data_IF_891710784862
#
_entry.id   IF_891710784862
#
_cell.length_a   1.000
_cell.length_b   1.000
_cell.length_c   1.000
_cell.angle_alpha   90.00
_cell.angle_beta   90.00
_cell.angle_gamma   90.00
#
_symmetry.space_group_name_H-M   'P 1'
#
loop_
_entity.id
_entity.type
_entity.pdbx_description
1 polymer ?
#
# COMPACT_ATOMS: atom_id res chain seq x y z
N UNK A 1 -83.53 -2.95 -65.37
CA UNK A 1 -82.78 -4.04 -64.26
C UNK A 1 -81.16 -3.80 -64.27
N UNK A 2 -80.74 -3.18 -63.10
CA UNK A 2 -79.97 -3.84 -62.29
C UNK A 2 -79.18 -5.07 -62.48
N UNK A 3 -78.11 -4.21 -61.89
CA UNK A 3 -76.82 -5.69 -61.34
C UNK A 3 -75.77 -4.78 -60.23
N UNK A 4 -75.67 -4.45 -59.31
CA UNK A 4 -74.81 -4.77 -58.39
C UNK A 4 -73.18 -4.95 -59.16
N UNK A 5 -71.97 -4.87 -58.39
CA UNK A 5 -71.78 -4.71 -57.44
C UNK A 5 -69.90 -4.47 -57.29
N UNK A 6 -69.42 -3.87 -56.43
CA UNK A 6 -68.45 -3.60 -55.81
C UNK A 6 -66.76 -4.49 -57.12
N UNK A 7 -65.50 -3.61 -57.21
CA UNK A 7 -64.66 -3.18 -55.80
C UNK A 7 -63.90 -4.40 -55.52
N UNK A 8 -62.36 -4.45 -56.25
CA UNK A 8 -61.39 -4.56 -55.75
C UNK A 8 -60.20 -4.06 -56.74
N UNK A 9 -59.54 -2.58 -55.86
CA UNK A 9 -58.53 -2.38 -56.54
C UNK A 9 -57.70 -3.11 -54.87
N UNK A 10 -56.78 -3.99 -55.61
CA UNK A 10 -55.61 -4.48 -54.36
C UNK A 10 -54.72 -3.06 -54.37
N UNK A 11 -55.16 -2.04 -53.01
CA UNK A 11 -53.28 -1.18 -52.20
C UNK A 11 -53.03 -1.93 -51.28
N UNK A 12 -51.88 -1.81 -51.68
CA UNK A 12 -50.52 -2.24 -50.92
C UNK A 12 -50.26 -1.45 -49.71
N UNK A 13 -49.54 -2.60 -48.67
CA UNK A 13 -49.42 -1.78 -47.76
C UNK A 13 -49.59 -1.31 -46.38
N UNK A 14 -49.90 -2.15 -44.97
CA UNK A 14 -50.19 -2.07 -44.15
C UNK A 14 -48.99 -0.65 -43.39
N UNK A 15 -49.70 0.08 -43.13
CA UNK A 15 -49.36 1.11 -41.66
C UNK A 15 -49.41 0.06 -40.37
N UNK A 16 -48.40 -0.97 -40.08
CA UNK A 16 -48.49 -1.02 -38.87
C UNK A 16 -47.30 -0.20 -37.73
N UNK A 17 -47.71 0.72 -36.89
CA UNK A 17 -47.41 0.59 -35.86
C UNK A 17 -46.16 0.01 -34.97
N UNK A 18 -44.78 0.36 -34.63
CA UNK A 18 -44.28 0.20 -33.68
C UNK A 18 -42.87 1.65 -33.27
N UNK A 19 -43.72 2.10 -32.41
CA UNK A 19 -42.43 2.70 -31.69
C UNK A 19 -41.91 2.21 -31.05
N UNK A 20 -40.74 2.37 -31.82
CA UNK A 20 -39.34 1.82 -31.22
C UNK A 20 -39.15 3.03 -30.06
N UNK A 21 -39.19 2.19 -28.87
CA UNK A 21 -39.19 2.93 -27.79
C UNK A 21 -37.44 2.78 -27.43
N UNK A 22 -36.83 3.72 -27.30
CA UNK A 22 -35.64 4.25 -26.67
C UNK A 22 -35.27 3.28 -25.33
N UNK A 23 -34.74 1.99 -25.90
CA UNK A 23 -33.97 1.43 -24.72
C UNK A 23 -32.49 2.07 -25.65
N UNK A 24 -32.79 3.12 -24.11
CA UNK A 24 -30.85 3.65 -24.23
C UNK A 24 -30.40 2.69 -23.26
N UNK A 25 -30.05 1.11 -24.14
CA UNK A 25 -29.05 0.31 -23.36
C UNK A 25 -27.81 1.19 -23.07
N UNK A 26 -27.30 1.84 -22.17
CA UNK A 26 -25.96 2.04 -22.01
C UNK A 26 -25.39 1.12 -22.02
N UNK A 27 -24.83 0.00 -23.13
CA UNK A 27 -23.75 -0.38 -23.20
C UNK A 27 -22.96 -0.11 -21.75
N UNK A 28 -23.00 -0.63 -21.00
CA UNK A 28 -22.13 -0.42 -19.78
C UNK A 28 -20.67 -1.17 -20.07
N UNK A 29 -19.58 -0.35 -20.74
CA UNK A 29 -18.60 -0.08 -21.47
C UNK A 29 -17.91 -1.33 -20.36
N UNK A 30 -17.25 -2.56 -20.41
CA UNK A 30 -16.63 -3.10 -19.50
C UNK A 30 -15.46 -2.90 -18.34
N UNK A 31 -15.52 -2.54 -17.00
CA UNK A 31 -14.87 -2.01 -16.21
C UNK A 31 -13.68 -1.80 -16.48
N UNK A 32 -13.23 -1.07 -17.25
CA UNK A 32 -11.77 -1.83 -17.28
C UNK A 32 -11.11 -1.63 -16.50
N UNK A 33 -10.29 -2.61 -15.93
CA UNK A 33 -9.42 -2.78 -14.34
C UNK A 33 -8.07 -1.97 -14.64
N UNK A 34 -7.91 -1.14 -16.29
CA UNK A 34 -6.69 -0.76 -16.42
C UNK A 34 -6.56 0.76 -15.81
N UNK A 35 -5.17 1.29 -15.81
CA UNK A 35 -5.10 2.51 -15.07
C UNK A 35 -4.60 3.17 -16.83
N UNK A 36 -4.96 4.45 -17.13
CA UNK A 36 -5.35 4.93 -18.28
C UNK A 36 -3.36 5.74 -18.17
N UNK A 37 -2.71 5.92 -19.34
CA UNK A 37 -1.48 6.90 -18.84
C UNK A 37 -2.37 8.51 -18.67
N UNK A 38 -3.46 8.56 -18.92
CA UNK A 38 -3.62 9.90 -18.29
C UNK A 38 -4.25 10.08 -17.16
N UNK A 39 -4.64 8.72 -16.21
CA UNK A 39 -4.99 8.95 -15.21
C UNK A 39 -3.63 8.95 -14.48
N UNK A 40 -2.62 7.52 -14.56
CA UNK A 40 -1.51 7.75 -13.94
C UNK A 40 -0.56 9.20 -13.82
N UNK A 41 -1.39 9.98 -14.68
CA UNK A 41 -0.42 11.81 -15.01
C UNK A 41 -1.46 12.84 -13.71
N UNK A 42 -2.42 12.43 -13.94
CA UNK A 42 -3.45 13.01 -12.45
C UNK A 42 -2.77 12.16 -11.03
N UNK A 43 -2.68 10.92 -10.99
CA UNK A 43 -2.52 10.57 -9.67
C UNK A 43 -1.28 11.03 -9.37
N UNK A 44 -0.11 11.12 -10.37
CA UNK A 44 0.79 11.05 -10.02
C UNK A 44 1.32 12.84 -9.24
N UNK A 45 0.58 13.84 -10.33
CA UNK A 45 0.77 14.76 -10.23
C UNK A 45 -0.09 15.32 -9.05
N UNK A 46 -1.51 15.18 -8.67
CA UNK A 46 -1.87 15.12 -7.30
C UNK A 46 -1.08 14.47 -6.07
N UNK A 47 -0.95 13.10 -6.37
CA UNK A 47 0.18 12.98 -4.93
C UNK A 47 1.02 13.86 -4.55
N UNK A 48 2.19 14.37 -5.88
CA UNK A 48 3.16 14.92 -5.82
C UNK A 48 3.00 16.37 -4.62
N UNK A 49 1.80 16.96 -5.45
CA UNK A 49 0.81 18.16 -4.38
C UNK A 49 0.59 17.62 -2.64
N UNK A 50 -0.11 17.01 -2.92
CA UNK A 50 -0.91 16.34 -1.43
C UNK A 50 0.38 15.66 -0.52
N UNK A 51 1.23 15.19 -1.16
CA UNK A 51 2.38 14.34 -0.52
C UNK A 51 2.50 12.82 0.59
N UNK A 52 0.74 12.29 0.08
CA UNK A 52 0.47 11.40 0.97
C UNK A 52 1.35 10.12 1.33
N UNK A 53 2.39 10.09 0.00
CA UNK A 53 3.78 8.96 0.51
C UNK A 53 4.48 9.31 1.54
N UNK A 54 4.78 10.60 2.11
CA UNK A 54 5.46 11.27 3.28
C UNK A 54 5.10 11.10 5.01
N UNK A 55 3.42 11.04 4.90
CA UNK A 55 2.45 11.33 5.64
C UNK A 55 3.45 10.39 7.14
N UNK A 56 3.36 11.27 7.91
CA UNK A 56 3.69 10.02 9.36
C UNK A 56 3.14 9.36 9.88
N UNK A 57 1.39 10.11 9.88
CA UNK A 57 0.54 9.54 10.95
C UNK A 57 -0.68 9.08 9.85
N UNK A 58 -1.78 8.23 9.82
CA UNK A 58 -3.04 8.34 8.73
C UNK A 58 -2.48 8.02 7.11
N UNK A 59 -1.74 7.56 7.20
CA UNK A 59 -0.86 6.99 5.79
C UNK A 59 -2.33 7.09 4.79
N UNK A 60 -2.94 6.09 4.92
CA UNK A 60 -4.45 5.83 4.26
C UNK A 60 -5.67 6.73 4.37
N UNK A 61 -5.46 7.71 5.56
CA UNK A 61 -6.62 9.14 4.98
C UNK A 61 -5.67 9.83 4.37
N UNK A 62 -4.66 10.03 4.16
CA UNK A 62 -4.01 10.66 3.13
C UNK A 62 -3.93 10.62 1.75
N UNK A 63 -3.67 9.29 1.57
CA UNK A 63 -4.25 8.45 0.32
C UNK A 63 -6.11 8.45 -0.18
N UNK A 64 -6.66 8.53 0.65
CA UNK A 64 -8.09 8.54 0.39
C UNK A 64 -8.61 10.24 0.17
N UNK A 65 -7.96 11.16 1.16
CA UNK A 65 -8.10 12.29 0.37
C UNK A 65 -7.51 12.48 -0.99
N UNK A 66 -6.25 11.99 -1.10
CA UNK A 66 -5.79 12.46 -2.67
C UNK A 66 -6.22 11.23 -3.42
N UNK A 67 -7.23 10.20 -3.28
CA UNK A 67 -7.52 9.64 -4.08
C UNK A 67 -9.67 10.05 -4.37
N UNK A 68 -9.91 11.20 -3.31
CA UNK A 68 -11.42 12.26 -3.38
C UNK A 68 -10.93 13.30 -4.41
N UNK A 69 -9.19 13.86 -3.96
CA UNK A 69 -8.82 14.84 -5.35
C UNK A 69 -9.38 14.10 -6.70
N UNK A 70 -8.71 13.25 -7.13
CA UNK A 70 -8.22 12.85 -8.30
C UNK A 70 -9.71 12.61 -8.73
N UNK A 71 -10.48 12.01 -8.18
CA UNK A 71 -12.01 11.68 -8.17
C UNK A 71 -13.11 12.49 -8.58
N UNK A 72 -12.31 13.93 -8.31
CA UNK A 72 -13.09 15.31 -9.11
C UNK A 72 -12.45 16.07 -10.27
N UNK A 73 -10.87 15.38 -10.91
CA UNK A 73 -10.83 15.60 -11.48
C UNK A 73 -11.44 15.76 -13.18
N UNK A 74 -12.13 16.80 -14.10
CA UNK A 74 -12.52 16.39 -15.30
C UNK A 74 -12.11 15.08 -16.21
N UNK A 75 -11.10 15.24 -15.95
CA UNK A 75 -10.40 13.97 -17.00
C UNK A 75 -9.87 12.87 -16.48
N UNK A 76 -10.64 12.48 -14.79
CA UNK A 76 -9.81 11.19 -14.47
C UNK A 76 -10.88 10.73 -15.05
N UNK A 77 -10.55 9.12 -15.93
CA UNK A 77 -11.85 8.33 -16.40
C UNK A 77 -11.89 6.98 -14.76
N UNK A 78 -11.49 6.89 -14.08
CA UNK A 78 -11.08 5.56 -13.67
C UNK A 78 -12.28 5.71 -11.69
N UNK A 79 -13.56 5.07 -12.63
CA UNK A 79 -14.84 5.13 -11.48
C UNK A 79 -13.99 4.07 -9.67
N UNK A 80 -14.85 4.32 -8.63
CA UNK A 80 -14.55 3.49 -7.64
C UNK A 80 -13.28 4.04 -7.25
N UNK A 81 -12.39 5.27 -7.35
CA UNK A 81 -11.07 4.98 -6.65
C UNK A 81 -10.74 5.44 -5.22
N UNK A 82 -10.35 4.87 -4.77
CA UNK A 82 -10.02 4.56 -3.35
C UNK A 82 -8.27 4.79 -2.86
N UNK A 83 -8.43 5.14 -1.87
CA UNK A 83 -6.80 5.67 -1.37
C UNK A 83 -6.13 4.30 -1.32
N UNK A 84 -6.57 3.23 -1.41
CA UNK A 84 -5.66 1.72 -1.08
C UNK A 84 -5.45 1.46 -2.84
N UNK A 85 -6.42 1.97 -3.56
CA UNK A 85 -6.35 1.71 -5.40
C UNK A 85 -5.51 2.79 -5.70
N UNK A 86 -5.23 4.21 -5.27
CA UNK A 86 -4.13 5.02 -5.09
C UNK A 86 -2.77 4.30 -5.36
N UNK A 87 -2.80 4.36 -3.59
CA UNK A 87 -1.22 3.92 -2.98
C UNK A 87 -1.11 3.00 -3.93
N UNK A 88 -1.35 1.99 -4.04
CA UNK A 88 -0.97 0.88 -5.16
C UNK A 88 -0.46 1.24 -6.42
N UNK A 89 -1.02 1.87 -7.54
CA UNK A 89 -0.58 2.20 -8.19
C UNK A 89 0.19 2.63 -8.35
N UNK A 90 0.29 4.37 -7.30
CA UNK A 90 1.64 5.32 -7.07
C UNK A 90 2.96 4.09 -7.10
N UNK A 91 2.92 3.36 -5.89
CA UNK A 91 3.33 2.45 -5.93
C UNK A 91 4.44 1.29 -6.69
N UNK A 92 3.36 1.21 -7.77
CA UNK A 92 3.91 0.12 -8.72
C UNK A 92 4.26 1.19 -9.75
N UNK A 93 3.82 2.27 -10.03
CA UNK A 93 4.99 3.40 -10.91
C UNK A 93 6.19 3.95 -10.27
N UNK A 94 6.20 3.82 -9.11
CA UNK A 94 7.47 4.25 -8.60
C UNK A 94 8.49 3.17 -8.36
N UNK A 95 8.25 1.61 -8.55
CA UNK A 95 9.00 0.57 -8.51
C UNK A 95 9.51 0.51 -10.05
N UNK A 96 8.04 0.34 -11.18
CA UNK A 96 8.28 0.46 -12.40
C UNK A 96 10.00 1.43 -13.17
N UNK A 97 9.84 2.65 -12.54
CA UNK A 97 10.55 4.03 -12.73
C UNK A 97 11.78 3.50 -12.09
N UNK A 98 11.98 2.80 -11.09
CA UNK A 98 13.33 2.58 -10.62
C UNK A 98 13.99 1.39 -11.25
N UNK A 99 13.62 0.66 -11.29
CA UNK A 99 14.03 -0.59 -12.33
C UNK A 99 14.23 0.24 -14.14
N UNK A 100 13.35 1.18 -14.58
CA UNK A 100 13.69 2.11 -15.67
C UNK A 100 14.84 2.59 -15.71
N UNK A 101 15.04 3.46 -14.51
CA UNK A 101 16.21 4.31 -13.77
C UNK A 101 17.55 3.51 -13.90
N UNK A 102 17.50 1.87 -13.49
CA UNK A 102 18.72 1.47 -13.76
C UNK A 102 18.96 0.94 -14.74
N UNK A 103 18.03 0.71 -15.76
CA UNK A 103 18.27 -0.42 -17.35
C UNK A 103 18.81 1.38 -18.24
N UNK A 104 18.15 2.42 -17.77
CA UNK A 104 18.65 3.53 -18.65
C UNK A 104 19.57 3.94 -18.49
N UNK A 105 20.74 4.19 -17.33
CA UNK A 105 22.19 4.41 -17.17
C UNK A 105 22.57 3.09 -17.95
N UNK A 106 22.36 2.23 -18.65
CA UNK A 106 23.41 1.46 -19.54
C UNK A 106 22.78 1.67 -20.92
N UNK A 107 21.26 2.01 -21.14
CA UNK A 107 20.95 2.72 -22.63
C UNK A 107 20.89 4.01 -23.38
N UNK A 108 21.91 4.58 -24.02
CA UNK A 108 21.41 5.73 -24.67
C UNK A 108 20.83 6.09 -25.55
N UNK A 109 19.47 6.79 -24.29
CA UNK A 109 18.52 7.15 -25.05
C UNK A 109 17.67 7.88 -24.03
N UNK A 110 17.42 9.25 -24.12
CA UNK A 110 16.38 10.34 -23.55
C UNK A 110 14.92 10.01 -24.05
N UNK A 111 14.49 9.15 -23.43
CA UNK A 111 13.33 8.79 -23.25
C UNK A 111 12.33 10.19 -22.54
N UNK A 112 12.39 11.07 -22.73
CA UNK A 112 12.13 12.52 -21.52
C UNK A 112 10.56 12.54 -21.76
N UNK A 113 9.92 11.97 -21.15
CA UNK A 113 8.72 11.80 -20.87
C UNK A 113 8.04 13.13 -19.95
N UNK A 114 6.93 13.78 -20.10
CA UNK A 114 6.50 14.34 -18.38
C UNK A 114 6.01 13.59 -17.15
N UNK A 115 5.44 12.22 -17.67
CA UNK A 115 5.51 11.08 -16.58
C UNK A 115 6.80 11.01 -15.99
N UNK A 116 7.99 10.89 -17.08
CA UNK A 116 8.94 10.60 -16.19
C UNK A 116 9.84 11.69 -15.58
N UNK A 117 9.85 12.87 -15.79
CA UNK A 117 10.40 14.25 -15.05
C UNK A 117 9.88 13.91 -13.72
N UNK A 118 8.11 13.49 -13.57
CA UNK A 118 7.55 13.72 -12.67
C UNK A 118 7.86 12.48 -11.61
N UNK A 119 7.84 11.44 -12.01
CA UNK A 119 8.48 10.24 -11.37
C UNK A 119 9.69 10.30 -10.83
N UNK A 120 11.01 11.17 -11.82
CA UNK A 120 12.47 11.75 -10.96
C UNK A 120 12.14 12.25 -9.75
N UNK A 121 11.11 13.74 -9.91
CA UNK A 121 10.98 14.45 -8.75
C UNK A 121 10.34 13.48 -7.76
N UNK A 122 9.44 13.03 -7.90
CA UNK A 122 9.45 12.04 -6.57
C UNK A 122 9.79 10.97 -6.09
N UNK A 123 10.34 10.71 -6.59
CA UNK A 123 11.81 9.50 -6.42
C UNK A 123 12.68 10.06 -5.29
N UNK A 124 13.01 11.55 -5.66
CA UNK A 124 14.17 12.25 -5.42
C UNK A 124 13.31 13.12 -3.83
N UNK A 125 12.29 13.24 -3.64
CA UNK A 125 11.50 13.70 -2.73
C UNK A 125 11.50 12.39 -1.53
N UNK A 126 11.08 11.32 -2.17
CA UNK A 126 11.11 9.88 -1.14
C UNK A 126 12.27 9.66 -0.62
N UNK A 127 13.28 10.02 -1.54
CA UNK A 127 14.76 9.65 -0.87
C UNK A 127 15.46 11.02 -0.13
N UNK A 128 15.22 11.86 -0.42
CA UNK A 128 15.63 12.98 0.52
C UNK A 128 15.04 13.37 1.82
N UNK A 129 13.46 12.55 1.43
CA UNK A 129 12.95 12.52 3.36
C UNK A 129 13.49 11.33 3.92
N UNK A 130 13.67 10.27 3.62
CA UNK A 130 14.10 9.24 4.07
C UNK A 130 15.59 8.98 4.39
N UNK A 131 16.09 10.25 3.68
CA UNK A 131 17.72 10.59 4.54
C UNK A 131 17.73 11.50 5.57
N UNK A 132 16.98 12.50 5.51
CA UNK A 132 16.42 13.55 6.37
C UNK A 132 15.59 12.85 7.70
N UNK A 133 14.63 11.73 7.96
CA UNK A 133 14.25 10.68 8.55
C UNK A 133 15.83 10.09 9.19
N UNK A 134 16.67 9.58 8.69
CA UNK A 134 17.70 8.73 9.05
C UNK A 134 18.72 9.42 10.12
N UNK A 135 19.01 10.79 9.30
CA UNK A 135 19.50 11.83 10.11
C UNK A 135 19.17 12.03 11.24
N UNK A 136 17.67 12.42 11.56
CA UNK A 136 17.26 12.90 12.51
C UNK A 136 17.42 11.85 13.73
N UNK A 137 16.89 10.09 13.38
CA UNK A 137 17.22 9.24 14.46
C UNK A 137 18.41 9.00 14.61
N UNK A 138 19.76 9.54 13.95
CA UNK A 138 21.16 9.37 14.21
C UNK A 138 21.27 9.93 14.97
N UNK A 139 20.74 11.25 14.72
CA UNK A 139 21.48 12.53 16.00
C UNK A 139 20.42 12.46 17.59
N UNK A 140 19.38 11.99 17.42
CA UNK A 140 18.76 11.26 18.82
C UNK A 140 19.72 10.31 19.60
N UNK A 141 20.34 9.41 18.63
CA UNK A 141 21.02 8.18 19.19
C UNK A 141 22.49 8.64 19.90
N UNK A 142 22.74 9.68 19.23
CA UNK A 142 24.13 10.05 19.66
C UNK A 142 23.76 11.16 21.89
N UNK A 143 24.53 10.31 22.46
CA UNK A 143 24.38 10.76 23.99
C UNK A 143 25.10 11.93 24.16
N UNK A 144 24.70 13.26 24.67
CA UNK A 144 24.98 14.61 25.25
C UNK A 144 26.41 14.36 25.61
N UNK A 145 26.93 14.45 25.03
CA UNK A 145 28.91 14.58 26.00
C UNK A 145 28.51 15.70 25.33
N UNK A 146 28.62 16.56 26.87
CA UNK A 146 28.95 17.54 27.31
C UNK A 146 30.17 17.65 27.91
N UNK A 147 31.51 18.79 27.90
CA UNK A 147 33.28 18.80 27.99
C UNK A 147 33.35 19.10 28.97
N UNK A 148 34.24 18.50 29.49
CA UNK A 148 35.94 18.75 30.68
C UNK A 148 35.38 19.47 32.08
N UNK A 149 35.76 19.47 33.28
CA UNK A 149 37.05 19.08 34.08
C UNK A 149 36.85 19.10 35.31
N UNK A 150 38.38 19.00 36.38
CA UNK A 150 37.95 17.87 37.43
C UNK A 150 37.59 18.70 38.50
N UNK A 151 37.32 18.04 39.49
CA UNK A 151 37.60 18.58 41.06
C UNK A 151 37.40 16.82 42.11
N UNK A 152 39.13 16.88 42.52
CA UNK A 152 39.42 16.47 43.95
C UNK A 152 38.69 15.91 44.88
N UNK A 153 37.77 14.70 45.79
CA UNK A 153 38.19 15.29 47.10
C UNK A 153 38.50 13.15 47.56
N UNK A 154 39.39 13.41 48.44
CA UNK A 154 40.39 12.04 49.64
C UNK A 154 39.00 11.80 50.43
N UNK A 155 39.01 10.67 50.39
CA UNK A 155 38.90 9.88 51.37
C UNK A 155 38.95 8.57 51.48
N UNK A 156 39.90 8.04 52.06
CA UNK A 156 40.32 6.72 52.91
C UNK A 156 40.37 6.82 54.36
N UNK A 157 40.00 6.09 55.02
CA UNK A 157 40.58 4.96 55.88
C UNK A 157 39.59 3.58 56.28
N UNK A 158 40.42 2.32 55.65
CA UNK A 158 40.05 0.95 56.52
C UNK A 158 40.23 0.68 58.09
N UNK A 159 40.00 -0.33 58.91
CA UNK A 159 39.20 -1.82 58.33
C UNK A 159 38.28 -2.25 59.32
N UNK A 160 37.89 -3.53 59.02
CA UNK A 160 36.80 -4.36 59.96
C UNK A 160 37.10 -5.02 61.21
N UNK A 161 36.35 -5.79 62.33
CA UNK A 161 35.92 -6.72 62.08
C UNK A 161 34.87 -7.63 62.80
N UNK A 162 33.99 -8.98 62.50
CA UNK A 162 32.61 -9.49 62.85
C UNK A 162 33.34 -10.18 63.90
N UNK A 163 32.45 -10.61 64.88
CA UNK A 163 31.24 -12.22 64.51
C UNK A 163 30.46 -12.77 65.24
N UNK A 164 29.68 -13.22 64.33
CA UNK A 164 28.54 -14.72 64.56
C UNK A 164 27.70 -14.21 65.96
N UNK A 165 26.64 -15.16 65.41
CA UNK A 165 25.93 -16.21 66.45
C UNK A 165 24.50 -16.63 65.68
N UNK A 166 24.58 -18.10 66.10
CA UNK A 166 24.20 -18.72 65.25
C UNK A 166 22.00 -19.20 65.75
N UNK A 167 21.38 -19.33 65.45
CA UNK A 167 20.66 -21.03 64.07
C UNK A 167 19.34 -20.82 64.21
N UNK A 168 18.92 -22.26 63.92
CA UNK A 168 18.90 -23.42 63.65
C UNK A 168 18.55 -23.30 62.30
N UNK A 169 18.71 -24.94 61.31
CA UNK A 169 18.45 -25.18 60.08
C UNK A 169 17.15 -26.30 60.03
N UNK A 170 16.41 -26.08 58.74
CA UNK A 170 16.08 -27.12 58.37
C UNK A 170 15.23 -28.04 58.80
N UNK A 171 14.07 -28.91 57.80
CA UNK A 171 14.61 -29.59 56.71
C UNK A 171 13.68 -29.23 55.39
N UNK A 172 13.89 -29.65 54.39
CA UNK A 172 13.84 -29.18 52.88
C UNK A 172 12.26 -31.21 53.07
N UNK A 173 11.44 -31.17 52.08
CA UNK A 173 10.36 -32.23 51.56
C UNK A 173 10.55 -32.24 50.16
N UNK A 174 11.25 -32.75 49.42
CA UNK A 174 10.29 -33.52 48.17
C UNK A 174 9.26 -34.24 48.76
N UNK A 175 8.31 -34.70 47.84
CA UNK A 175 8.32 -35.66 47.07
C UNK A 175 6.98 -35.34 45.98
N UNK A 176 7.04 -35.77 44.81
CA UNK A 176 5.91 -35.53 43.77
C UNK A 176 4.92 -36.18 43.65
N UNK A 177 3.40 -36.38 43.47
CA UNK A 177 3.47 -36.14 41.58
C UNK A 177 1.88 -35.80 41.49
N UNK A 178 1.53 -34.86 40.14
CA UNK A 178 0.77 -35.38 38.92
C UNK A 178 1.36 -34.39 38.02
N UNK A 179 2.26 -35.23 36.96
CA UNK A 179 0.87 -35.59 35.73
C UNK A 179 -0.25 -35.35 35.26
N UNK A 180 -0.35 -34.00 34.55
CA UNK A 180 -1.19 -33.81 33.58
C UNK A 180 -0.74 -32.86 32.92
N UNK A 181 -0.46 -33.75 31.18
CA UNK A 181 0.00 -33.83 30.40
C UNK A 181 -1.11 -32.73 29.65
N UNK A 182 -0.35 -31.70 28.87
CA UNK A 182 -1.48 -30.61 27.87
C UNK A 182 -0.02 -30.28 27.23
N UNK A 183 0.00 -31.40 25.78
CA UNK A 183 0.98 -30.92 24.61
C UNK A 183 0.25 -29.63 23.62
N UNK A 184 0.15 -28.44 23.59
CA UNK A 184 -0.12 -27.54 23.19
C UNK A 184 0.53 -27.45 21.24
N UNK A 185 -0.08 -28.39 20.83
CA UNK A 185 0.32 -28.60 19.74
C UNK A 185 0.55 -27.14 18.23
N UNK A 186 1.47 -26.95 18.19
CA UNK A 186 1.82 -26.11 17.15
C UNK A 186 1.04 -26.76 15.91
N UNK A 187 0.85 -25.80 15.00
CA UNK A 187 -0.42 -25.98 13.92
C UNK A 187 0.41 -26.24 12.53
N UNK A 188 0.81 -27.29 12.59
CA UNK A 188 1.90 -28.01 11.40
C UNK A 188 1.32 -27.48 9.66
N UNK A 189 2.10 -26.63 9.31
CA UNK A 189 2.38 -26.29 7.73
C UNK A 189 1.81 -28.09 6.83
N UNK A 190 0.61 -28.18 6.62
CA UNK A 190 0.67 -29.13 5.60
C UNK A 190 0.72 -29.17 4.31
N UNK A 191 2.26 -29.23 3.93
CA UNK A 191 2.65 -29.20 2.32
C UNK A 191 2.19 -30.72 1.84
N UNK A 192 1.30 -30.31 0.88
CA UNK A 192 1.35 -31.70 0.01
C UNK A 192 2.31 -31.59 -0.77
N UNK A 193 3.25 -32.23 -0.73
CA UNK A 193 4.57 -32.59 -1.65
C UNK A 193 3.45 -33.50 -2.79
N UNK A 194 4.27 -32.85 -4.18
CA UNK A 194 3.69 -33.40 -5.42
C UNK A 194 4.31 -34.56 -6.09
N UNK A 195 3.83 -36.03 -5.93
CA UNK A 195 4.32 -36.95 -6.64
C UNK A 195 4.83 -36.95 -7.73
N UNK A 196 6.32 -37.24 -7.82
CA UNK A 196 6.79 -37.00 -8.98
C UNK A 196 6.60 -38.54 -9.86
N UNK A 197 5.91 -39.56 -10.67
CA UNK A 197 5.82 -40.61 -10.85
C UNK A 197 5.73 -40.51 -12.48
N UNK A 198 7.15 -41.07 -13.33
CA UNK A 198 7.83 -41.61 -13.92
C UNK A 198 6.50 -42.98 -14.77
N UNK A 199 6.15 -42.27 -15.97
CA UNK A 199 5.94 -43.25 -16.82
C UNK A 199 5.90 -42.87 -18.20
#
# INVERSE_FOLDING_TARGET
MQSTDQSAVRSDDENDASTDRHDVAVEAAPRTTWWAHKDDLILLTQANTDRPFLAERGLMAAWDATAASISQAPDFGRPGVNGKKASSRFFKLIEAHRLYMKQAKYASGENDTPKIRLLDEIVRRIDDHNKAKAKEIMSKKTPRSEPDEPARLVREPAPAPAPVARGPKRPRTSIAASDDDDDNPVPSRKTTDAEFQLR
#
